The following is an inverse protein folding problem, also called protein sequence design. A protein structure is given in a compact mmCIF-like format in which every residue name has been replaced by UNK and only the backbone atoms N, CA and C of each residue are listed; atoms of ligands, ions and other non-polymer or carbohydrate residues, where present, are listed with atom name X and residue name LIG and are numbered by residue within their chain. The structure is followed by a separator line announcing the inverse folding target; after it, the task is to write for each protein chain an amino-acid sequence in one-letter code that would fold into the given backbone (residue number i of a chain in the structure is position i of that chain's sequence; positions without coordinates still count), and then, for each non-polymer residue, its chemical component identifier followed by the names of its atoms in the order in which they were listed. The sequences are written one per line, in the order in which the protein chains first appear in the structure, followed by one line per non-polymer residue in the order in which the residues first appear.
data_IF_203962957440
#
_entry.id   IF_203962957440
#
_cell.length_a   1.000
_cell.length_b   1.000
_cell.length_c   1.000
_cell.angle_alpha   90.00
_cell.angle_beta   90.00
_cell.angle_gamma   90.00
#
_symmetry.space_group_name_H-M   'P 1'
#
loop_
_entity.id
_entity.type
_entity.pdbx_description
1 polymer ?
#
# COMPACT_ATOMS: atom_id res chain seq x y z
N UNK A 1 -44.07 39.12 -18.68
CA UNK A 1 -44.04 37.94 -19.55
C UNK A 1 -42.85 36.45 -19.41
N UNK A 2 -41.57 36.73 -19.19
CA UNK A 2 -40.86 35.38 -18.80
C UNK A 2 -41.41 34.53 -18.03
N UNK A 3 -41.76 35.35 -17.24
CA UNK A 3 -42.31 35.33 -15.47
C UNK A 3 -43.66 34.31 -16.05
N UNK A 4 -44.39 34.81 -16.47
CA UNK A 4 -46.06 34.33 -17.38
C UNK A 4 -46.20 32.89 -17.73
N UNK A 5 -44.78 32.54 -18.54
CA UNK A 5 -44.31 31.71 -19.17
C UNK A 5 -44.26 30.05 -17.95
N UNK A 6 -42.98 30.82 -17.34
CA UNK A 6 -42.90 29.67 -16.25
C UNK A 6 -43.86 29.38 -15.33
N UNK A 7 -44.20 30.70 -14.92
CA UNK A 7 -45.77 30.65 -14.32
C UNK A 7 -46.64 29.40 -14.39
N UNK A 8 -47.34 29.76 -15.86
CA UNK A 8 -47.62 28.45 -16.58
C UNK A 8 -47.13 26.99 -16.98
N UNK A 9 -45.97 26.84 -17.28
CA UNK A 9 -45.56 25.93 -17.08
C UNK A 9 -45.62 24.91 -16.28
N UNK A 10 -45.12 25.91 -14.90
CA UNK A 10 -45.31 25.10 -13.45
C UNK A 10 -46.71 24.37 -12.95
N UNK A 11 -47.29 25.47 -13.34
CA UNK A 11 -48.68 24.93 -13.22
C UNK A 11 -49.18 23.59 -13.67
N UNK A 12 -49.16 23.60 -15.24
CA UNK A 12 -48.86 22.23 -16.42
C UNK A 12 -48.67 21.47 -15.71
N UNK A 13 -46.98 21.14 -15.10
CA UNK A 13 -46.51 20.26 -14.65
C UNK A 13 -47.22 19.94 -13.03
N UNK A 14 -47.70 20.77 -12.64
CA UNK A 14 -48.46 20.42 -11.30
C UNK A 14 -49.70 19.80 -11.50
N UNK A 15 -50.22 19.84 -12.62
CA UNK A 15 -51.34 19.25 -12.95
C UNK A 15 -51.36 17.57 -12.99
N UNK A 16 -50.10 17.56 -13.94
CA UNK A 16 -50.12 15.91 -14.62
C UNK A 16 -48.71 15.60 -13.58
N UNK A 17 -49.10 15.37 -12.33
CA UNK A 17 -47.69 15.11 -11.26
C UNK A 17 -47.56 14.07 -11.19
N UNK A 18 -48.06 12.73 -11.51
CA UNK A 18 -47.13 11.41 -11.47
C UNK A 18 -46.35 11.08 -12.52
N UNK A 19 -46.90 11.56 -14.05
CA UNK A 19 -46.56 11.80 -15.32
C UNK A 19 -44.95 12.35 -14.84
N UNK A 20 -45.11 13.47 -14.64
CA UNK A 20 -44.14 14.51 -14.32
C UNK A 20 -42.66 14.24 -12.98
N UNK A 21 -43.29 13.61 -12.55
CA UNK A 21 -42.67 12.73 -11.15
C UNK A 21 -41.48 11.48 -12.10
N UNK A 22 -42.41 10.70 -12.55
CA UNK A 22 -42.27 9.43 -12.94
C UNK A 22 -40.74 9.58 -14.07
N UNK A 23 -41.44 10.86 -15.31
CA UNK A 23 -39.99 11.23 -16.02
C UNK A 23 -38.60 11.81 -14.85
N UNK A 24 -39.12 12.39 -14.01
CA UNK A 24 -37.76 13.24 -13.30
C UNK A 24 -36.83 12.30 -12.50
N UNK A 25 -37.75 10.98 -11.76
CA UNK A 25 -36.95 10.13 -10.88
C UNK A 25 -36.00 9.53 -11.73
N UNK A 26 -36.94 9.19 -13.22
CA UNK A 26 -36.07 8.49 -14.56
C UNK A 26 -34.46 8.67 -14.83
N UNK A 27 -34.66 10.29 -14.94
CA UNK A 27 -33.40 11.06 -15.21
C UNK A 27 -32.27 11.33 -13.94
N UNK A 28 -32.63 11.38 -12.85
CA UNK A 28 -32.33 11.37 -11.93
C UNK A 28 -31.30 10.11 -11.61
N UNK A 29 -32.35 9.08 -11.91
CA UNK A 29 -31.65 7.49 -11.30
C UNK A 29 -30.71 7.09 -12.33
N UNK A 30 -31.40 7.65 -13.53
CA UNK A 30 -30.36 7.35 -15.12
C UNK A 30 -28.84 7.96 -14.85
N UNK A 31 -28.89 9.57 -14.41
CA UNK A 31 -27.77 10.02 -14.44
C UNK A 31 -27.43 9.80 -13.02
N UNK A 32 -27.37 8.85 -12.08
CA UNK A 32 -26.92 9.05 -10.59
C UNK A 32 -26.24 7.61 -10.57
N UNK A 33 -26.85 6.59 -11.56
CA UNK A 33 -26.61 5.54 -11.96
C UNK A 33 -25.04 5.64 -12.66
N UNK A 34 -24.92 6.16 -14.12
CA UNK A 34 -23.65 6.59 -14.88
C UNK A 34 -22.54 7.07 -14.07
N UNK A 35 -22.91 8.13 -12.87
CA UNK A 35 -22.25 9.13 -12.56
C UNK A 35 -21.40 8.21 -11.27
N UNK A 36 -22.29 6.98 -10.76
CA UNK A 36 -21.72 6.10 -9.53
C UNK A 36 -20.53 5.13 -10.11
N UNK A 37 -21.03 4.71 -11.37
CA UNK A 37 -20.03 3.54 -12.59
C UNK A 37 -18.79 3.98 -12.92
N UNK A 38 -19.05 5.62 -12.97
CA UNK A 38 -17.70 6.34 -13.19
C UNK A 38 -16.75 6.38 -11.98
N UNK A 39 -17.43 6.87 -11.48
CA UNK A 39 -16.56 6.85 -9.22
C UNK A 39 -16.26 5.83 -9.15
N UNK A 40 -16.78 4.84 -8.98
CA UNK A 40 -16.66 3.32 -8.84
C UNK A 40 -15.29 3.02 -9.87
N UNK A 41 -15.34 3.45 -11.02
CA UNK A 41 -13.97 2.84 -11.81
C UNK A 41 -13.19 3.15 -11.89
N UNK A 42 -13.13 4.75 -11.56
CA UNK A 42 -12.22 5.21 -11.97
C UNK A 42 -11.05 4.88 -10.22
N UNK A 43 -12.06 5.09 -8.89
CA UNK A 43 -11.46 4.65 -7.69
C UNK A 43 -11.04 2.88 -7.63
N UNK A 44 -12.02 2.44 -8.33
CA UNK A 44 -10.97 0.90 -8.55
C UNK A 44 -9.63 1.14 -9.44
N UNK A 45 -9.51 1.64 -10.55
CA UNK A 45 -8.06 1.85 -11.35
C UNK A 45 -7.10 3.02 -10.28
N UNK A 46 -7.33 4.06 -9.62
CA UNK A 46 -6.53 4.29 -9.09
C UNK A 46 -6.08 3.37 -7.34
N UNK A 47 -7.14 2.99 -6.71
CA UNK A 47 -7.05 1.89 -6.59
C UNK A 47 -6.28 0.64 -6.80
N UNK A 48 -6.03 0.13 -7.91
CA UNK A 48 -5.23 -1.26 -8.32
C UNK A 48 -3.82 0.08 -8.63
N UNK A 49 -4.07 1.02 -9.33
CA UNK A 49 -2.37 1.68 -9.85
C UNK A 49 -1.73 1.86 -7.96
N UNK A 50 -2.56 2.52 -6.93
CA UNK A 50 -1.77 2.70 -6.07
C UNK A 50 -0.71 1.39 -5.55
N UNK A 51 -1.40 0.34 -5.79
CA UNK A 51 -0.93 -1.09 -5.22
C UNK A 51 0.07 -1.68 -6.05
N UNK A 52 0.06 -1.83 -7.00
CA UNK A 52 1.61 -0.87 -8.31
C UNK A 52 2.25 -0.50 -7.57
N UNK A 53 2.06 0.84 -7.81
CA UNK A 53 3.33 1.85 -7.48
C UNK A 53 4.07 1.64 -6.32
N UNK A 54 2.97 0.66 -5.19
CA UNK A 54 3.94 0.07 -4.04
C UNK A 54 4.89 -0.86 -4.34
N UNK A 55 4.59 -1.63 -4.99
CA UNK A 55 5.19 -2.71 -5.81
C UNK A 55 6.53 -2.13 -6.57
N UNK A 56 6.02 -0.93 -6.94
CA UNK A 56 7.21 -0.43 -7.89
C UNK A 56 7.39 -1.11 -9.50
N UNK A 57 7.09 -0.66 -11.18
CA UNK A 57 6.94 -1.04 -12.19
C UNK A 57 8.45 -1.12 -12.46
N UNK A 58 9.04 -1.02 -11.67
CA UNK A 58 11.31 -0.96 -11.71
C UNK A 58 11.67 -1.89 -10.66
N UNK A 59 10.41 -2.60 -9.70
CA UNK A 59 11.52 -3.64 -9.32
C UNK A 59 11.09 -5.32 -9.62
N UNK A 60 12.40 -6.11 -9.48
CA UNK A 60 12.23 -7.26 -9.37
C UNK A 60 12.67 -7.86 -8.28
N UNK A 61 11.77 -9.00 -7.69
CA UNK A 61 11.74 -9.66 -6.45
C UNK A 61 12.16 -11.26 -7.00
N UNK A 62 13.38 -11.15 -6.13
CA UNK A 62 14.24 -12.60 -6.41
C UNK A 62 14.34 -13.79 -5.79
N UNK A 63 13.45 -15.35 -5.53
CA UNK A 63 13.25 -15.53 -4.36
C UNK A 63 14.40 -17.06 -5.18
N UNK A 64 14.57 -17.69 -3.76
CA UNK A 64 15.27 -19.25 -4.03
C UNK A 64 14.40 -19.98 -4.71
N UNK A 65 14.42 -21.38 -5.43
CA UNK A 65 13.97 -22.37 -6.36
C UNK A 65 13.24 -23.07 -5.34
N UNK A 66 11.83 -23.33 -5.28
CA UNK A 66 10.93 -23.89 -4.98
C UNK A 66 10.36 -22.91 -3.52
N UNK A 67 10.71 -21.79 -2.90
CA UNK A 67 10.14 -20.50 -2.25
C UNK A 67 9.56 -19.70 -2.59
N UNK A 68 8.62 -19.77 -3.47
CA UNK A 68 7.35 -18.93 -3.71
C UNK A 68 6.86 -18.46 -2.76
N UNK A 69 7.26 -16.31 -2.52
CA UNK A 69 6.77 -16.31 -1.27
C UNK A 69 7.19 -16.50 0.21
N UNK A 70 8.08 -18.00 0.19
CA UNK A 70 8.37 -18.43 1.46
C UNK A 70 9.47 -17.56 2.14
N UNK A 71 9.61 -17.04 2.89
CA UNK A 71 11.21 -16.86 4.08
C UNK A 71 11.94 -18.03 4.66
N UNK A 72 10.81 -19.09 5.33
CA UNK A 72 11.74 -20.11 5.35
C UNK A 72 11.82 -21.17 4.22
N UNK A 73 13.56 -21.60 4.18
CA UNK A 73 13.71 -22.90 3.45
C UNK A 73 15.08 -23.14 3.68
N UNK A 74 15.72 -23.98 3.33
CA UNK A 74 17.43 -24.39 3.58
C UNK A 74 17.90 -24.11 2.99
N UNK A 75 17.68 -23.73 1.67
CA UNK A 75 18.88 -23.11 0.48
C UNK A 75 18.17 -21.75 0.20
N UNK A 76 18.88 -20.74 0.52
CA UNK A 76 18.48 -19.41 0.31
C UNK A 76 19.80 -18.58 -1.04
N UNK A 77 19.89 -17.37 -0.95
CA UNK A 77 20.51 -16.52 -2.22
C UNK A 77 21.36 -16.69 -1.45
N UNK A 78 22.83 -16.67 -1.95
CA UNK A 78 24.23 -16.45 -1.50
C UNK A 78 24.89 -14.50 -1.64
N UNK A 79 25.86 -14.74 -0.71
CA UNK A 79 26.07 -12.91 -1.03
C UNK A 79 27.26 -13.15 -2.15
N UNK A 80 27.47 -14.34 -3.19
CA UNK A 80 28.03 -13.87 -4.45
C UNK A 80 26.73 -14.18 -5.67
N UNK A 81 25.89 -14.63 -5.37
CA UNK A 81 24.36 -14.34 -6.14
C UNK A 81 24.28 -12.84 -6.08
N UNK A 82 24.56 -11.60 -4.44
CA UNK A 82 24.39 -10.46 -4.79
C UNK A 82 25.50 -9.60 -5.57
N UNK A 83 26.93 -10.26 -5.52
CA UNK A 83 27.58 -9.55 -6.25
C UNK A 83 27.53 -9.42 -7.72
N UNK A 84 27.16 -11.02 -8.33
CA UNK A 84 26.84 -10.83 -9.93
C UNK A 84 25.59 -10.08 -10.27
N UNK A 85 24.31 -9.90 -9.14
CA UNK A 85 23.53 -8.83 -9.75
C UNK A 85 24.26 -7.25 -9.64
N UNK A 86 24.50 -6.97 -8.60
CA UNK A 86 25.51 -5.46 -8.39
C UNK A 86 26.48 -5.04 -9.62
N UNK A 87 26.51 -6.55 -10.48
CA UNK A 87 27.52 -5.65 -11.47
C UNK A 87 26.71 -5.87 -12.99
N UNK A 88 25.70 -5.87 -12.69
CA UNK A 88 24.44 -5.29 -13.84
C UNK A 88 24.51 -4.17 -13.92
N UNK A 89 24.80 -3.19 -14.99
CA UNK A 89 24.75 -1.85 -15.51
C UNK A 89 23.51 -0.75 -14.67
N UNK A 90 22.22 -1.83 -15.45
CA UNK A 90 20.89 -1.00 -15.59
C UNK A 90 20.25 -1.50 -13.77
N UNK A 91 20.85 -1.73 -13.30
CA UNK A 91 20.45 -1.54 -11.30
C UNK A 91 21.02 -0.46 -10.57
N UNK A 92 20.21 0.36 -10.00
CA UNK A 92 20.34 1.12 -9.74
C UNK A 92 20.66 1.40 -8.28
N UNK A 93 19.93 -0.07 -7.37
CA UNK A 93 20.52 -0.13 -6.15
C UNK A 93 19.78 -1.35 -6.00
N UNK A 94 20.47 -2.55 -4.99
CA UNK A 94 19.96 -4.07 -4.41
C UNK A 94 19.42 -3.67 -3.24
N UNK A 95 18.76 -4.50 -3.01
CA UNK A 95 18.59 -4.78 -1.05
C UNK A 95 18.12 -6.28 -1.46
N UNK A 96 18.83 -6.82 -0.20
CA UNK A 96 19.49 -8.06 0.19
C UNK A 96 18.60 -8.01 1.89
N UNK A 97 17.01 -9.35 1.29
CA UNK A 97 16.64 -9.60 2.62
C UNK A 97 17.30 -10.59 3.28
N UNK A 98 17.80 -10.66 4.54
CA UNK A 98 17.56 -12.07 5.30
C UNK A 98 16.39 -11.69 6.18
N UNK A 99 15.78 -12.73 6.24
CA UNK A 99 14.45 -12.91 7.13
C UNK A 99 14.66 -14.08 8.11
N UNK A 100 14.45 -14.16 9.78
CA UNK A 100 14.64 -15.18 10.50
C UNK A 100 13.31 -15.29 11.01
N UNK A 101 12.74 -15.79 11.58
CA UNK A 101 11.33 -15.89 12.60
C UNK A 101 12.05 -16.67 13.99
N UNK A 102 12.18 -15.63 14.85
CA UNK A 102 12.85 -16.35 16.07
C UNK A 102 11.49 -15.66 17.00
N UNK A 103 11.82 -16.39 18.13
CA UNK A 103 10.97 -15.71 19.71
C UNK A 103 11.93 -14.23 20.07
N UNK A 104 10.94 -13.61 19.90
CA UNK A 104 11.26 -11.71 20.77
C UNK A 104 10.67 -11.94 22.35
N UNK A 105 11.77 -12.21 22.80
CA UNK A 105 11.36 -11.69 24.53
C UNK A 105 11.51 -10.47 24.73
N UNK A 106 10.75 -9.48 25.84
CA UNK A 106 10.79 -8.33 26.25
C UNK A 106 10.82 -8.13 27.82
N UNK A 107 11.58 -8.25 28.64
CA UNK A 107 11.33 -8.34 30.29
C UNK A 107 11.08 -9.53 30.73
N UNK A 108 9.94 -9.59 31.23
CA UNK A 108 9.21 -11.35 31.86
C UNK A 108 8.68 -11.69 31.27
N UNK A 109 8.21 -11.49 30.02
CA UNK A 109 6.54 -11.38 28.98
C UNK A 109 7.36 -12.37 28.42
N UNK A 110 6.54 -13.41 28.09
CA UNK A 110 6.90 -15.00 26.98
C UNK A 110 6.78 -14.05 25.64
N UNK A 111 7.91 -14.83 25.26
CA UNK A 111 8.62 -14.11 23.82
C UNK A 111 7.51 -15.09 22.72
N UNK A 112 7.32 -13.78 21.66
CA UNK A 112 6.54 -14.03 20.39
C UNK A 112 7.19 -14.44 19.68
N UNK A 113 6.65 -15.57 18.46
CA UNK A 113 7.15 -15.31 17.50
C UNK A 113 7.45 -13.69 16.55
N UNK A 114 8.20 -12.85 16.16
CA UNK A 114 8.39 -12.41 14.99
C UNK A 114 9.32 -12.46 14.33
N UNK A 115 9.06 -11.84 13.18
CA UNK A 115 9.93 -11.98 11.99
C UNK A 115 10.80 -10.73 11.70
N UNK A 116 11.88 -11.16 11.97
CA UNK A 116 13.36 -10.26 11.86
C UNK A 116 13.90 -10.25 10.73
N UNK A 117 14.17 -9.01 9.92
CA UNK A 117 14.30 -8.67 8.84
C UNK A 117 15.74 -8.23 8.85
N UNK A 118 16.89 -8.71 8.35
CA UNK A 118 17.83 -7.85 9.02
C UNK A 118 18.00 -7.32 6.71
N UNK A 119 18.68 -6.15 6.80
CA UNK A 119 18.86 -5.00 5.76
C UNK A 119 20.05 -4.56 6.20
N UNK A 120 20.62 -4.72 4.69
CA UNK A 120 22.40 -3.52 4.55
C UNK A 120 22.10 -2.32 5.29
N UNK A 121 23.06 -1.64 6.31
CA UNK A 121 22.75 -0.10 6.32
C UNK A 121 22.85 0.75 5.58
N UNK A 122 23.83 0.41 4.32
CA UNK A 122 23.82 1.70 3.37
C UNK A 122 22.59 1.76 2.77
N UNK A 123 22.55 2.76 2.44
CA UNK A 123 21.03 3.64 1.76
C UNK A 123 19.71 2.96 2.50
N UNK A 124 19.95 2.63 4.23
CA UNK A 124 18.41 2.17 4.43
C UNK A 124 17.41 3.11 4.22
N UNK A 125 17.44 4.54 4.32
CA UNK A 125 16.86 5.82 4.25
C UNK A 125 15.76 5.57 3.14
N UNK A 126 16.72 5.59 1.86
CA UNK A 126 16.44 5.03 0.54
C UNK A 126 15.49 4.23 0.69
N UNK A 127 16.09 3.20 0.59
CA UNK A 127 15.52 1.92 0.66
C UNK A 127 14.10 1.48 0.94
N UNK A 128 13.94 2.24 2.29
CA UNK A 128 12.61 2.21 3.34
C UNK A 128 11.79 3.27 2.86
N UNK A 129 12.04 4.11 2.17
CA UNK A 129 11.15 5.36 2.02
C UNK A 129 10.18 4.72 0.31
N UNK A 130 11.58 4.14 -0.29
CA UNK A 130 10.97 3.83 -1.80
C UNK A 130 9.85 2.32 -1.35
N UNK A 131 9.99 1.83 -0.37
CA UNK A 131 9.05 0.64 0.33
C UNK A 131 7.97 1.40 0.52
N UNK A 132 8.31 2.51 0.90
CA UNK A 132 7.04 3.71 1.77
C UNK A 132 6.81 3.32 3.13
N UNK A 133 8.04 3.07 3.74
CA UNK A 133 8.00 3.05 5.10
C UNK A 133 8.76 3.99 5.55
N UNK A 134 7.91 4.74 5.94
CA UNK A 134 8.39 6.04 6.93
C UNK A 134 8.69 5.88 8.12
N UNK A 135 9.46 6.49 8.49
CA UNK A 135 10.11 6.37 10.05
C UNK A 135 9.12 7.40 11.09
N UNK A 136 8.59 6.90 12.02
CA UNK A 136 7.48 7.51 12.70
C UNK A 136 8.75 8.48 13.47
N UNK A 137 9.22 7.54 14.43
CA UNK A 137 10.05 8.12 15.47
C UNK A 137 12.02 7.77 15.73
N UNK A 138 12.95 8.02 15.97
CA UNK A 138 14.20 7.44 15.73
C UNK A 138 14.78 7.70 15.04
N UNK A 139 15.71 6.87 14.19
CA UNK A 139 16.83 7.35 13.24
C UNK A 139 17.52 5.85 12.44
N UNK A 140 17.54 5.95 11.32
CA UNK A 140 18.15 4.99 10.50
C UNK A 140 19.51 4.72 10.98
N UNK A 141 19.86 3.31 10.39
CA UNK A 141 20.72 2.53 10.88
C UNK A 141 21.91 3.64 9.68
N UNK A 142 23.58 3.49 10.70
CA UNK A 142 24.59 3.74 10.52
C UNK A 142 25.46 2.92 10.30
N UNK A 143 26.37 2.54 9.62
CA UNK A 143 27.69 2.06 8.57
C UNK A 143 28.21 1.06 9.84
N UNK A 144 28.37 1.24 10.89
CA UNK A 144 28.76 1.15 12.05
C UNK A 144 28.26 0.52 12.76
N UNK A 145 27.15 0.57 12.87
CA UNK A 145 25.98 0.20 13.91
C UNK A 145 25.67 -1.49 13.73
N UNK A 146 25.65 -2.16 15.58
CA UNK A 146 25.70 -3.33 15.74
C UNK A 146 24.52 -3.33 16.60
N UNK A 147 23.58 -4.14 16.57
CA UNK A 147 22.84 -4.49 17.35
C UNK A 147 21.37 -3.29 17.39
N UNK A 148 21.24 -3.01 16.43
CA UNK A 148 20.50 -1.49 16.66
C UNK A 148 19.22 -2.28 15.73
N UNK A 149 17.79 -2.30 15.95
CA UNK A 149 16.92 -2.76 15.99
C UNK A 149 16.07 -1.85 15.52
N UNK A 150 14.91 -2.02 14.61
CA UNK A 150 13.76 -0.83 14.19
C UNK A 150 13.03 -1.59 14.49
N UNK A 151 11.89 -1.57 15.34
CA UNK A 151 10.79 -1.76 15.36
C UNK A 151 9.18 -1.61 14.61
N UNK A 152 8.31 -2.72 14.64
CA UNK A 152 7.44 -2.37 13.17
C UNK A 152 6.14 -1.82 14.39
N UNK A 153 5.44 -0.37 13.37
CA UNK A 153 4.45 0.33 14.25
C UNK A 153 3.28 -0.75 15.33
N UNK A 154 3.29 -1.88 14.84
CA UNK A 154 1.88 -2.25 16.08
C UNK A 154 2.67 -2.87 17.30
N UNK A 155 3.95 -3.58 16.63
CA UNK A 155 5.12 -3.97 18.13
C UNK A 155 5.10 -2.88 19.25
N UNK A 156 5.56 -1.20 18.85
CA UNK A 156 5.52 -0.06 19.30
C UNK A 156 4.29 0.39 20.34
N UNK A 157 3.40 0.47 19.67
CA UNK A 157 2.39 0.86 20.37
C UNK A 157 1.58 -0.48 21.47
N UNK A 158 1.33 -1.71 20.88
CA UNK A 158 0.80 -2.81 21.60
C UNK A 158 1.55 -3.45 22.69
N UNK A 159 2.93 -3.36 23.16
CA UNK A 159 3.95 -3.89 24.05
C UNK A 159 4.13 -2.51 24.95
N UNK A 160 5.05 -1.28 24.04
CA UNK A 160 5.33 -0.94 24.72
C UNK A 160 5.08 0.42 25.21
N UNK A 161 3.65 0.62 25.14
CA UNK A 161 2.76 1.51 25.48
C UNK A 161 1.48 1.38 26.55
N UNK A 162 2.14 0.28 27.27
CA UNK A 162 1.63 -0.28 28.47
C UNK A 162 2.02 1.03 29.82
#
# INVERSE_FOLDING_TARGET
MISDFLALSYNNLRHRKLRSLLTVIGIIVGIAAIVSLISLSQGLENSINQQFEQVGSDRIFIFPKGQEFSFSGEEGLTIDDVKAIEKIPDIEWLNSWLAVSDEVTFGKDKGFLQNIIALPAKDTEKKLTDFGIKLEKGRYFSDDEKGSVMIGYRLAHDFFNR
#
